data_IF_223280927092
#
_entry.id   IF_223280927092
#
_cell.length_a   1.000
_cell.length_b   1.000
_cell.length_c   1.000
_cell.angle_alpha   90.00
_cell.angle_beta   90.00
_cell.angle_gamma   90.00
#
_symmetry.space_group_name_H-M   'P 1'
#
loop_
_entity.id
_entity.type
_entity.pdbx_description
1 polymer ?
#
# COMPACT_ATOMS: atom_id res chain seq x y z
N UNK A 1 73.77 5.69 47.06
CA UNK A 1 74.66 5.85 45.69
C UNK A 1 73.98 5.62 44.57
N UNK A 2 73.35 6.37 43.69
CA UNK A 2 72.96 7.17 42.37
C UNK A 2 71.61 7.15 42.93
N UNK A 3 71.22 8.47 42.61
CA UNK A 3 70.30 9.40 42.09
C UNK A 3 69.51 8.75 41.31
N UNK A 4 67.81 9.01 40.98
CA UNK A 4 67.31 9.74 39.76
C UNK A 4 66.26 9.82 39.39
N UNK A 5 66.45 11.14 39.85
CA UNK A 5 65.68 12.21 39.51
C UNK A 5 64.84 12.04 38.09
N UNK A 6 63.16 12.07 38.04
CA UNK A 6 62.88 12.56 36.49
C UNK A 6 61.54 13.33 37.17
N UNK A 7 61.34 14.04 36.38
CA UNK A 7 60.35 15.09 36.80
C UNK A 7 58.97 15.42 36.11
N UNK A 8 58.24 16.61 36.66
CA UNK A 8 56.39 16.01 35.96
C UNK A 8 56.39 16.68 34.59
N UNK A 9 56.19 16.60 34.15
CA UNK A 9 55.16 16.92 32.78
C UNK A 9 54.46 16.04 32.05
N UNK A 10 53.46 16.03 31.83
CA UNK A 10 52.70 16.02 30.54
C UNK A 10 51.31 15.97 30.75
N UNK A 11 50.43 16.72 30.43
CA UNK A 11 48.75 16.67 29.95
C UNK A 11 47.89 17.15 30.81
N UNK A 12 48.03 18.51 31.23
CA UNK A 12 46.54 19.40 31.23
C UNK A 12 46.09 19.31 29.39
N UNK A 13 44.52 19.36 29.52
CA UNK A 13 43.96 19.67 28.25
C UNK A 13 42.49 18.05 27.82
N UNK A 14 41.83 18.35 28.43
CA UNK A 14 40.58 17.71 27.42
C UNK A 14 39.23 18.02 27.99
N UNK A 15 38.99 19.20 28.02
CA UNK A 15 37.18 19.72 28.29
C UNK A 15 37.13 20.71 27.15
N UNK A 16 35.73 19.99 26.28
CA UNK A 16 35.23 20.32 25.32
C UNK A 16 33.98 19.14 24.71
N UNK A 17 33.40 18.58 25.11
CA UNK A 17 31.69 19.09 25.27
C UNK A 17 31.13 19.42 24.02
N UNK A 18 30.43 18.56 23.56
CA UNK A 18 28.86 18.92 22.67
C UNK A 18 28.84 19.57 21.32
N UNK A 19 28.54 19.15 20.49
CA UNK A 19 27.64 19.55 19.51
C UNK A 19 27.68 18.83 18.14
N UNK A 20 26.90 18.50 17.57
CA UNK A 20 25.95 17.93 16.22
C UNK A 20 25.76 16.74 15.82
N UNK A 21 24.26 16.33 16.99
CA UNK A 21 23.20 15.85 16.32
C UNK A 21 21.93 16.33 15.82
N UNK A 22 21.19 16.09 14.78
CA UNK A 22 20.04 16.07 14.19
C UNK A 22 20.01 16.63 12.82
N UNK A 23 20.31 16.11 12.12
CA UNK A 23 19.64 15.93 11.14
C UNK A 23 18.92 14.64 10.82
N UNK A 24 18.09 14.46 11.67
CA UNK A 24 17.12 13.04 11.36
C UNK A 24 15.54 13.89 10.60
N UNK A 25 15.83 13.75 9.67
CA UNK A 25 14.49 13.78 8.14
C UNK A 25 13.68 12.94 8.44
N UNK A 26 12.81 13.48 8.92
CA UNK A 26 11.33 12.73 8.71
C UNK A 26 10.55 11.90 7.39
N UNK A 27 11.11 10.84 7.44
CA UNK A 27 10.40 10.40 6.16
C UNK A 27 10.71 8.87 6.45
N UNK A 28 10.51 8.08 7.29
CA UNK A 28 10.44 6.61 7.64
C UNK A 28 8.80 6.38 7.35
N UNK A 29 8.63 6.39 5.99
CA UNK A 29 7.86 5.24 5.75
C UNK A 29 8.17 3.81 6.22
N UNK A 30 7.62 3.19 7.17
CA UNK A 30 7.39 2.49 7.56
C UNK A 30 7.49 0.82 7.22
N UNK A 31 8.44 -0.17 7.35
CA UNK A 31 8.52 -1.31 6.04
C UNK A 31 7.20 -1.70 5.83
N UNK A 32 7.45 -1.89 4.50
CA UNK A 32 6.11 -2.04 3.43
C UNK A 32 5.11 -1.10 3.23
N UNK A 33 5.49 0.23 3.50
CA UNK A 33 4.24 1.01 3.14
C UNK A 33 5.00 1.62 1.52
N UNK A 34 4.02 1.96 0.72
CA UNK A 34 4.60 2.54 -0.82
C UNK A 34 4.44 3.76 -0.90
N UNK A 35 4.91 4.46 -1.97
CA UNK A 35 5.14 6.06 -2.43
C UNK A 35 3.73 6.02 -2.73
N UNK A 36 3.01 7.26 -2.23
CA UNK A 36 1.75 7.83 -2.33
C UNK A 36 0.67 7.16 -1.70
N UNK A 37 0.48 6.42 -1.12
CA UNK A 37 -0.33 6.00 0.18
C UNK A 37 -0.81 6.97 1.00
N UNK A 38 -2.19 7.38 1.55
CA UNK A 38 -3.09 8.36 2.35
C UNK A 38 -2.00 7.82 4.32
N UNK A 39 -2.70 6.06 4.30
CA UNK A 39 -2.62 5.86 5.79
C UNK A 39 -1.39 5.48 6.17
N UNK A 40 -1.34 4.42 6.72
CA UNK A 40 0.02 3.51 7.76
C UNK A 40 -0.44 2.34 7.22
N UNK A 41 -1.47 1.65 6.65
CA UNK A 41 -1.47 0.11 6.04
C UNK A 41 -0.52 -0.39 5.74
N UNK A 42 -0.48 -1.50 6.27
CA UNK A 42 0.54 -2.70 5.53
C UNK A 42 0.16 -4.08 5.57
N UNK A 43 0.96 -4.90 4.36
CA UNK A 43 0.45 -6.06 4.44
C UNK A 43 0.49 -6.64 5.46
N UNK A 44 -0.70 -7.87 6.05
CA UNK A 44 0.42 -8.64 7.04
C UNK A 44 0.84 -9.47 7.28
N UNK A 45 2.16 -9.46 7.50
CA UNK A 45 3.46 -10.34 7.76
C UNK A 45 3.46 -11.74 7.71
N UNK A 46 2.00 -12.41 7.98
CA UNK A 46 2.08 -13.69 7.55
C UNK A 46 0.72 -14.20 6.57
N UNK A 47 0.36 -13.13 6.06
CA UNK A 47 -0.84 -13.96 5.23
C UNK A 47 -0.73 -14.23 3.87
N UNK A 48 0.49 -13.36 2.78
CA UNK A 48 0.40 -14.38 1.60
C UNK A 48 0.71 -15.47 1.56
N UNK A 49 -0.23 -16.37 1.63
CA UNK A 49 -0.57 -17.73 0.94
C UNK A 49 0.63 -17.55 -0.04
N UNK A 50 1.97 -18.45 -0.01
CA UNK A 50 3.32 -18.28 -1.10
C UNK A 50 3.05 -18.74 -2.26
N UNK A 51 1.59 -18.62 -2.41
CA UNK A 51 1.31 -18.92 -4.22
C UNK A 51 1.17 -17.92 -4.85
N UNK A 52 2.23 -17.77 -5.95
CA UNK A 52 2.85 -16.45 -6.93
C UNK A 52 1.03 -16.71 -7.67
N UNK A 53 0.32 -15.96 -8.01
CA UNK A 53 -0.88 -16.00 -9.05
C UNK A 53 -0.42 -16.41 -10.24
N UNK A 54 -1.62 -16.87 -11.00
CA UNK A 54 -1.50 -16.83 -12.61
C UNK A 54 -1.23 -15.63 -13.35
N UNK A 55 -0.24 -16.14 -14.47
CA UNK A 55 0.29 -14.79 -15.10
C UNK A 55 -1.22 -14.50 -15.87
N UNK A 56 -1.49 -13.31 -15.78
CA UNK A 56 -2.23 -12.48 -16.45
C UNK A 56 -1.93 -12.44 -18.32
N UNK A 57 -3.26 -13.12 -18.53
CA UNK A 57 -2.86 -12.81 -20.61
C UNK A 57 -3.64 -11.49 -21.32
N UNK A 58 -3.65 -10.50 -20.09
CA UNK A 58 -4.50 -9.31 -20.77
C UNK A 58 -3.52 -8.60 -21.88
N UNK A 59 -4.01 -8.51 -22.82
CA UNK A 59 -3.01 -7.54 -23.95
C UNK A 59 -3.35 -5.93 -23.94
N UNK A 60 -3.98 -5.39 -23.25
CA UNK A 60 -4.45 -3.97 -22.91
C UNK A 60 -4.36 -3.62 -21.39
N UNK A 61 -4.13 -2.34 -20.84
CA UNK A 61 -4.47 -2.17 -19.69
C UNK A 61 -5.59 -2.17 -19.15
N UNK A 62 -6.52 -2.01 -20.13
CA UNK A 62 -7.93 -2.00 -19.45
C UNK A 62 -8.38 -3.38 -19.89
N UNK A 63 -8.09 -4.51 -20.40
CA UNK A 63 -8.42 -6.02 -19.77
C UNK A 63 -7.75 -6.23 -18.44
N UNK A 64 -6.63 -5.72 -18.10
CA UNK A 64 -5.70 -6.13 -17.47
C UNK A 64 -6.83 -5.69 -15.84
N UNK A 65 -6.99 -4.54 -16.25
CA UNK A 65 -8.06 -4.09 -15.04
C UNK A 65 -9.50 -5.25 -14.84
N UNK A 66 -9.88 -6.06 -14.90
CA UNK A 66 -10.41 -7.55 -15.00
C UNK A 66 -9.90 -8.32 -14.13
N UNK A 67 -8.51 -8.84 -14.58
CA UNK A 67 -8.04 -9.65 -14.18
C UNK A 67 -7.35 -8.89 -12.48
N UNK A 68 -7.03 -7.62 -12.35
CA UNK A 68 -6.77 -7.19 -11.50
C UNK A 68 -8.06 -7.33 -10.32
N UNK A 69 -8.84 -6.99 -10.60
CA UNK A 69 -10.38 -6.84 -9.60
C UNK A 69 -10.68 -7.87 -9.16
N UNK A 70 -10.47 -9.13 -10.53
CA UNK A 70 -10.78 -10.15 -9.91
C UNK A 70 -9.85 -11.18 -8.64
N UNK A 71 -8.79 -10.89 -9.19
CA UNK A 71 -7.71 -11.14 -8.14
C UNK A 71 -8.10 -11.05 -6.60
N UNK A 72 -8.51 -9.43 -6.41
CA UNK A 72 -8.68 -8.53 -5.36
C UNK A 72 -9.94 -9.37 -4.66
N UNK A 73 -10.78 -9.95 -5.59
CA UNK A 73 -11.91 -10.49 -5.32
C UNK A 73 -11.94 -11.89 -4.66
N UNK A 74 -10.80 -12.38 -5.29
CA UNK A 74 -10.34 -14.10 -4.41
C UNK A 74 -9.89 -13.61 -3.26
N UNK A 75 -9.32 -13.30 -2.85
CA UNK A 75 -8.68 -12.86 -1.80
C UNK A 75 -9.24 -12.27 -1.04
N UNK A 76 -10.16 -11.14 -1.00
CA UNK A 76 -11.45 -10.44 0.32
C UNK A 76 -12.72 -10.86 -0.24
N UNK A 77 -12.99 -12.47 -0.84
CA UNK A 77 -14.06 -12.91 -0.55
C UNK A 77 -14.95 -12.33 0.17
N UNK A 78 -14.54 -12.46 1.66
CA UNK A 78 -15.65 -12.72 2.70
C UNK A 78 -15.77 -10.82 2.92
N UNK A 79 -15.40 -10.03 2.35
CA UNK A 79 -15.58 -8.63 2.26
C UNK A 79 -16.51 -7.71 0.99
N UNK A 80 -16.80 -8.56 -0.23
CA UNK A 80 -17.66 -8.47 -1.19
C UNK A 80 -18.97 -8.43 -0.96
N UNK A 81 -19.65 -7.24 -1.07
CA UNK A 81 -20.74 -7.40 -1.61
C UNK A 81 -21.49 -8.17 -2.51
N UNK A 82 -22.54 -9.21 -2.28
CA UNK A 82 -23.05 -9.46 -2.88
C UNK A 82 -24.64 -9.23 -3.55
N UNK A 83 -24.66 -9.47 -5.08
CA UNK A 83 -26.09 -8.28 -5.65
C UNK A 83 -26.08 -6.63 -5.48
N UNK A 84 -26.69 -6.17 -6.37
CA UNK A 84 -26.95 -5.11 -6.59
C UNK A 84 -26.59 -4.07 -5.09
N UNK A 85 -25.49 -3.11 -5.39
CA UNK A 85 -25.29 -2.27 -4.33
C UNK A 85 -26.82 -1.36 -3.76
N UNK A 86 -26.48 -1.16 -2.72
CA UNK A 86 -27.61 0.08 -2.30
C UNK A 86 -27.42 1.34 -3.01
N UNK A 87 -28.58 2.11 -3.48
CA UNK A 87 -28.56 3.35 -3.87
C UNK A 87 -27.54 4.52 -3.02
N UNK A 88 -27.45 4.72 -1.75
CA UNK A 88 -26.46 5.50 -1.07
C UNK A 88 -25.16 4.73 -0.62
N UNK A 89 -24.24 4.88 -1.05
CA UNK A 89 -23.18 4.37 -0.69
C UNK A 89 -22.77 5.01 0.52
N UNK A 90 -22.02 4.25 1.15
CA UNK A 90 -21.50 5.00 2.54
C UNK A 90 -20.14 5.50 1.73
N UNK A 91 -19.16 5.33 1.20
CA UNK A 91 -18.03 5.92 0.87
C UNK A 91 -17.61 5.24 -0.94
N UNK A 92 -17.25 6.45 -1.58
CA UNK A 92 -16.82 5.57 -2.89
C UNK A 92 -15.09 6.61 -3.49
N UNK A 93 -14.44 5.43 -3.83
CA UNK A 93 -12.64 6.05 -3.69
C UNK A 93 -12.48 5.79 -4.84
N UNK A 94 -11.34 6.03 -6.04
CA UNK A 94 -11.10 6.22 -7.52
C UNK A 94 -9.21 5.88 -6.37
N UNK A 95 -8.76 4.28 -6.91
CA UNK A 95 -7.25 4.35 -6.82
C UNK A 95 -6.54 4.00 -7.89
N UNK A 96 -5.47 4.12 -8.34
CA UNK A 96 -4.86 4.31 -9.02
C UNK A 96 -3.32 3.32 -8.29
N UNK A 97 -3.44 1.94 -8.80
CA UNK A 97 -2.04 1.23 -8.50
C UNK A 97 -0.97 1.23 -9.71
N UNK A 98 0.30 1.57 -9.08
CA UNK A 98 1.54 1.24 -10.40
C UNK A 98 1.88 -0.29 -10.04
N UNK A 99 2.32 -1.12 -10.49
CA UNK A 99 2.33 -2.80 -10.26
C UNK A 99 3.79 -2.61 -11.66
N UNK A 100 4.86 -3.30 -10.89
CA UNK A 100 6.17 -3.65 -11.57
C UNK A 100 5.38 -5.11 -12.53
N UNK A 101 6.44 -5.88 -13.19
CA UNK A 101 6.62 -6.14 -14.34
C UNK A 101 6.06 -7.84 -13.50
N UNK A 102 6.67 -7.90 -12.40
CA UNK A 102 6.64 -9.25 -11.16
C UNK A 102 4.95 -8.99 -10.86
N UNK A 103 3.86 -8.20 -11.00
CA UNK A 103 2.94 -7.49 -10.05
C UNK A 103 2.84 -7.08 -8.99
N UNK A 104 4.14 -6.85 -8.53
CA UNK A 104 3.99 -6.29 -6.81
C UNK A 104 3.56 -5.02 -7.60
N UNK A 105 3.46 -3.97 -5.98
CA UNK A 105 2.73 -2.76 -5.90
C UNK A 105 4.00 -2.13 -5.66
N UNK A 106 4.40 -1.27 -6.70
CA UNK A 106 5.09 -0.15 -6.54
C UNK A 106 4.88 1.54 -6.32
N UNK A 107 3.87 1.74 -6.00
CA UNK A 107 3.18 3.05 -5.61
C UNK A 107 1.64 2.64 -5.80
N UNK A 108 0.92 4.19 -5.19
CA UNK A 108 -0.30 3.85 -5.07
C UNK A 108 -0.78 5.76 -5.19
N UNK A 109 -1.18 5.95 -5.74
CA UNK A 109 -2.16 6.98 -6.33
C UNK A 109 -3.85 7.62 -6.60
N UNK A 110 -4.34 8.06 -5.31
CA UNK A 110 -5.59 8.36 -5.04
C UNK A 110 -6.03 9.70 -6.27
N UNK A 111 -6.97 9.19 -7.09
CA UNK A 111 -7.72 9.88 -7.75
C UNK A 111 -8.42 10.50 -7.37
N UNK A 112 -9.33 10.30 -5.93
CA UNK A 112 -10.44 10.37 -5.49
C UNK A 112 -10.43 9.38 -4.26
N UNK A 113 -9.70 10.67 -3.33
CA UNK A 113 -10.07 9.91 -1.48
C UNK A 113 -11.19 10.11 -0.95
N UNK A 114 -11.60 9.42 -0.50
CA UNK A 114 -13.38 9.05 0.39
C UNK A 114 -12.52 9.89 1.76
N UNK A 115 -12.27 10.75 1.86
CA UNK A 115 -11.50 11.82 2.67
C UNK A 115 -12.77 11.73 3.88
N UNK A 116 -14.10 11.96 3.98
CA UNK A 116 -15.08 11.67 4.94
C UNK A 116 -14.64 10.57 5.46
N UNK A 117 -14.06 9.28 4.97
CA UNK A 117 -14.22 7.71 5.76
C UNK A 117 -12.82 7.52 5.60
N UNK A 118 -11.40 7.97 7.00
CA UNK A 118 -10.01 7.51 6.20
C UNK A 118 -10.02 6.27 6.37
N UNK A 119 -10.82 4.87 7.03
CA UNK A 119 -10.94 4.41 7.34
C UNK A 119 -10.99 3.29 6.47
N UNK A 120 -11.83 3.90 5.75
CA UNK A 120 -11.74 3.50 4.26
C UNK A 120 -10.61 3.36 3.44
N UNK A 121 -10.17 4.34 2.65
CA UNK A 121 -8.78 4.48 2.65
C UNK A 121 -7.86 3.68 2.99
N UNK A 122 -7.81 3.45 4.87
CA UNK A 122 -6.46 2.53 4.79
C UNK A 122 -7.03 1.02 4.78
N UNK A 123 -8.37 0.53 4.72
CA UNK A 123 -9.01 -0.59 4.19
C UNK A 123 -8.47 -1.16 2.90
N UNK A 124 -8.59 0.16 2.04
CA UNK A 124 -8.19 0.15 0.67
C UNK A 124 -7.26 -0.69 -0.03
N UNK A 125 -5.87 0.57 0.91
CA UNK A 125 -4.82 0.43 0.78
C UNK A 125 -3.81 -1.13 0.98
N UNK A 126 -4.78 -1.50 2.53
CA UNK A 126 -4.56 -3.01 2.99
C UNK A 126 -4.96 -4.02 1.85
N UNK A 127 -6.13 -3.90 1.46
CA UNK A 127 -6.65 -4.75 0.36
C UNK A 127 -5.69 -5.10 -0.90
N UNK A 128 -5.14 -3.51 -1.26
CA UNK A 128 -3.99 -3.80 -2.34
C UNK A 128 -3.22 -4.50 -1.99
N UNK A 129 -2.50 -4.09 -0.78
CA UNK A 129 -0.88 -4.13 -0.07
C UNK A 129 -1.19 -5.98 0.11
N UNK A 130 -2.05 -6.48 0.98
CA UNK A 130 -2.55 -7.63 0.88
C UNK A 130 -2.99 -8.80 -0.30
N UNK A 131 -3.20 -8.48 -1.56
CA UNK A 131 -3.06 -8.74 -2.76
C UNK A 131 -2.10 -9.08 -3.18
N UNK A 132 -0.57 -8.34 -3.10
CA UNK A 132 0.58 -8.30 -3.33
C UNK A 132 0.90 -9.65 -3.39
N UNK A 133 1.80 -10.29 -4.44
CA UNK A 133 1.87 -9.97 -5.68
C UNK A 133 0.52 -10.38 -6.92
N UNK A 134 0.19 -9.46 -7.28
CA UNK A 134 -0.52 -9.63 -8.67
C UNK A 134 -0.41 -10.93 -9.93
N UNK A 135 -1.39 -10.74 -10.36
CA UNK A 135 -1.28 -11.58 -11.86
C UNK A 135 -0.15 -10.62 -12.59
N UNK A 136 0.93 -11.82 -12.76
CA UNK A 136 1.73 -10.66 -13.92
C UNK A 136 1.39 -10.55 -15.54
N UNK A 137 1.77 -9.30 -15.62
CA UNK A 137 1.07 -8.78 -16.66
C UNK A 137 1.84 -8.82 -18.14
N UNK A 138 2.05 -10.26 -18.59
CA UNK A 138 3.29 -11.07 -19.24
C UNK A 138 3.56 -10.04 -20.79
N UNK A 139 2.92 -9.93 -20.87
CA UNK A 139 2.56 -8.93 -22.33
C UNK A 139 2.74 -7.48 -22.21
N UNK A 140 2.45 -6.90 -20.95
CA UNK A 140 2.41 -5.22 -20.83
C UNK A 140 3.77 -4.84 -20.04
N UNK A 141 4.00 -6.08 -19.21
CA UNK A 141 5.64 -5.69 -18.56
C UNK A 141 4.91 -5.12 -17.12
N UNK A 142 5.30 -3.68 -16.56
CA UNK A 142 4.60 -3.01 -15.95
C UNK A 142 3.35 -2.33 -16.19
N UNK A 143 2.40 -2.03 -15.53
CA UNK A 143 1.22 -2.05 -15.74
C UNK A 143 0.35 -1.21 -14.43
N UNK A 144 -0.13 0.14 -15.26
CA UNK A 144 -1.11 1.26 -14.56
C UNK A 144 -2.61 0.56 -14.10
N UNK A 145 -3.25 -0.18 -12.59
CA UNK A 145 -4.08 -0.31 -12.94
C UNK A 145 -5.25 0.64 -11.20
N UNK A 146 -6.14 1.35 -12.42
CA UNK A 146 -7.14 2.25 -12.07
C UNK A 146 -8.60 1.61 -11.88
N UNK A 147 -8.98 1.56 -10.25
CA UNK A 147 -10.67 0.87 -10.45
C UNK A 147 -11.28 2.05 -9.10
N UNK A 148 -12.50 2.16 -9.18
CA UNK A 148 -13.30 2.92 -8.05
C UNK A 148 -13.95 1.46 -7.31
N UNK A 149 -13.80 2.35 -6.25
CA UNK A 149 -13.97 1.03 -4.87
C UNK A 149 -15.68 1.55 -4.44
N UNK A 150 -16.36 0.54 -4.72
CA UNK A 150 -17.97 1.58 -4.06
C UNK A 150 -18.23 0.32 -2.72
N UNK A 151 -18.25 1.37 -1.72
CA UNK A 151 -18.35 0.86 -0.45
C UNK A 151 -19.59 0.80 0.25
N UNK A 152 -20.47 -0.28 0.75
CA UNK A 152 -21.68 -0.16 1.79
C UNK A 152 -20.96 0.06 3.90
N UNK A 153 -22.22 0.61 4.29
CA UNK A 153 -22.62 1.07 5.38
C UNK A 153 -22.06 -0.48 6.33
N UNK A 154 -22.39 -1.29 6.02
CA UNK A 154 -21.64 -2.62 6.49
C UNK A 154 -20.13 -3.39 6.36
N UNK A 155 -19.43 -2.28 5.68
CA UNK A 155 -18.49 -2.38 5.20
C UNK A 155 -17.44 -3.32 4.27
N UNK A 156 -18.58 -3.40 3.49
CA UNK A 156 -18.38 -4.49 2.28
C UNK A 156 -18.27 -3.45 1.24
N UNK A 157 -17.69 -4.18 0.36
CA UNK A 157 -17.78 -3.32 -1.25
C UNK A 157 -17.45 -4.10 -2.63
N UNK A 158 -17.52 -3.47 -3.48
CA UNK A 158 -17.55 -3.85 -5.08
C UNK A 158 -16.61 -2.77 -5.47
N UNK A 159 -15.88 -3.59 -6.72
CA UNK A 159 -15.29 -2.69 -7.67
C UNK A 159 -16.07 -2.34 -9.11
N UNK A 160 -16.02 -1.16 -9.17
CA UNK A 160 -16.61 -0.65 -10.55
C UNK A 160 -16.03 -1.62 -11.71
N UNK A 161 -15.16 -2.38 -12.32
CA UNK A 161 -14.89 -3.01 -13.15
C UNK A 161 -15.85 -4.67 -12.87
N UNK A 162 -16.24 -4.61 -11.71
CA UNK A 162 -16.48 -5.81 -11.66
C UNK A 162 -18.30 -5.40 -11.07
N UNK A 163 -18.39 -4.68 -11.25
CA UNK A 163 -19.79 -4.23 -9.84
C UNK A 163 -21.45 -4.78 -10.75
N UNK A 164 -21.98 -5.31 -9.67
CA UNK A 164 -23.26 -5.73 -10.40
C UNK A 164 -24.72 -4.59 -10.62
N UNK A 165 -23.83 -2.95 -10.51
CA UNK A 165 -24.48 -2.27 -10.64
C UNK A 165 -25.35 -1.71 -9.47
N UNK A 166 -26.20 -0.43 -8.86
CA UNK A 166 -26.77 -0.19 -7.91
C UNK A 166 -28.34 -0.52 -8.42
N UNK A 167 -29.19 -0.56 -7.31
CA UNK A 167 -30.58 -0.22 -7.38
C UNK A 167 -31.11 0.77 -7.25
N UNK A 168 -32.31 0.32 -8.30
CA UNK A 168 -32.89 1.79 -8.49
C UNK A 168 -33.89 2.12 -7.17
N UNK A 169 -33.42 3.18 -6.63
CA UNK A 169 -34.15 3.49 -5.34
C UNK A 169 -35.92 4.26 -5.63
N UNK A 170 -36.79 3.58 -5.17
CA UNK A 170 -38.26 3.93 -5.40
C UNK A 170 -38.91 4.89 -4.42
#
# INVERSE_FOLDING_TARGET
>A
MMNRQLTPRRLALTASVLSALWLAGCGSTGPGAVPGQLSSASAPSGGASGRVPRASSAATPRDYRRDAARHIYEINRARIYGGQLPPILYAVGTLQVNLDAGGKVVSMHWLRAPQHAPEVIAEIERAVLQAAPFPAATRLGAVTWTDTWLWDKSGRFQLDTLTEGQQQGD
#
